data_IF_820200435740
#
_entry.id   IF_820200435740
#
_cell.length_a   1.000
_cell.length_b   1.000
_cell.length_c   1.000
_cell.angle_alpha   90.00
_cell.angle_beta   90.00
_cell.angle_gamma   90.00
#
_symmetry.space_group_name_H-M   'P 1'
#
loop_
_entity.id
_entity.type
_entity.pdbx_description
1 polymer ?
#
# COMPACT_ATOMS: atom_id res chain seq x y z
N UNK A 1 -24.03 18.52 -2.78
CA UNK A 1 -23.80 17.15 -2.31
C UNK A 1 -22.25 17.09 -2.87
N UNK A 2 -21.06 16.97 -2.18
CA UNK A 2 -19.90 16.16 -2.36
C UNK A 2 -19.98 15.22 -3.20
N UNK A 3 -19.24 15.51 -4.12
CA UNK A 3 -19.15 14.80 -5.63
C UNK A 3 -18.45 13.44 -5.05
N UNK A 4 -18.79 12.65 -4.50
CA UNK A 4 -18.22 11.56 -3.45
C UNK A 4 -17.19 11.06 -5.40
N UNK A 5 -17.87 10.73 -6.32
CA UNK A 5 -16.95 9.97 -7.24
C UNK A 5 -15.70 10.64 -7.33
N UNK A 6 -15.12 11.67 -6.92
CA UNK A 6 -13.52 12.07 -6.98
C UNK A 6 -12.78 11.65 -6.42
N UNK A 7 -13.33 11.08 -5.10
CA UNK A 7 -12.75 9.78 -3.86
C UNK A 7 -12.66 8.27 -4.06
N UNK A 8 -13.63 8.03 -5.10
CA UNK A 8 -13.97 6.75 -5.24
C UNK A 8 -13.17 5.87 -6.58
N UNK A 9 -11.91 7.37 -7.64
CA UNK A 9 -11.55 6.80 -8.06
C UNK A 9 -9.90 6.34 -7.35
N UNK A 10 -9.30 6.86 -6.62
CA UNK A 10 -8.48 6.93 -6.21
C UNK A 10 -8.28 5.82 -4.80
N UNK A 11 -9.61 5.59 -4.39
CA UNK A 11 -10.21 4.81 -2.98
C UNK A 11 -10.08 3.28 -4.19
N UNK A 12 -10.68 3.19 -4.88
CA UNK A 12 -10.48 1.84 -5.79
C UNK A 12 -8.98 1.86 -6.21
N UNK A 13 -8.23 2.12 -6.94
CA UNK A 13 -6.79 2.71 -7.66
C UNK A 13 -5.96 2.42 -6.98
N UNK A 14 -5.95 2.82 -5.33
CA UNK A 14 -4.95 2.38 -4.60
C UNK A 14 -5.35 1.15 -3.53
N UNK A 15 -6.33 0.67 -3.25
CA UNK A 15 -7.15 -0.04 -2.79
C UNK A 15 -6.83 -1.55 -3.57
N UNK A 16 -6.97 -1.19 -4.81
CA UNK A 16 -6.18 -2.12 -5.68
C UNK A 16 -4.86 -2.52 -5.69
N UNK A 17 -3.92 -1.79 -6.08
CA UNK A 17 -2.78 -1.37 -5.96
C UNK A 17 -2.28 -2.42 -4.51
N UNK A 18 -2.40 -1.84 -3.33
CA UNK A 18 -2.31 -2.21 -2.19
C UNK A 18 -2.74 -3.74 -2.08
N UNK A 19 -3.69 -4.32 -2.50
CA UNK A 19 -4.02 -5.27 -2.75
C UNK A 19 -3.34 -6.15 -3.81
N UNK A 20 -2.48 -5.71 -4.61
CA UNK A 20 -1.73 -6.25 -5.74
C UNK A 20 -0.34 -6.81 -4.40
N UNK A 21 0.10 -5.78 -4.48
CA UNK A 21 1.25 -5.44 -3.72
C UNK A 21 1.21 -6.54 -2.43
N UNK A 22 0.35 -6.56 -1.38
CA UNK A 22 0.30 -7.52 -0.85
C UNK A 22 0.06 -9.21 -1.25
N UNK A 23 -0.51 -9.32 -1.92
CA UNK A 23 -0.91 -11.03 -3.13
C UNK A 23 0.55 -10.57 -3.32
N UNK A 24 1.64 -9.75 -3.89
CA UNK A 24 2.93 -10.24 -4.12
C UNK A 24 4.08 -10.57 -3.53
N UNK A 25 3.26 -9.88 -2.32
CA UNK A 25 4.83 -10.09 -0.90
C UNK A 25 4.16 -11.61 -0.47
N UNK A 26 3.12 -12.19 -0.11
CA UNK A 26 3.48 -13.56 0.02
C UNK A 26 3.02 -14.42 -0.96
N UNK A 27 2.60 -14.20 -1.83
CA UNK A 27 2.82 -14.99 -3.20
C UNK A 27 4.57 -15.66 -3.34
N UNK A 28 5.42 -14.45 -3.25
CA UNK A 28 7.11 -14.31 -3.40
C UNK A 28 7.96 -14.64 -1.92
N UNK A 29 7.01 -14.60 -0.72
CA UNK A 29 7.16 -14.99 0.67
C UNK A 29 8.68 -15.37 0.77
N UNK A 30 8.81 -16.55 0.45
CA UNK A 30 10.17 -17.83 0.40
C UNK A 30 10.99 -17.33 -0.33
N UNK A 31 10.71 -16.93 -1.16
CA UNK A 31 12.10 -15.82 -2.29
C UNK A 31 12.76 -14.81 -1.79
N UNK A 32 11.93 -14.06 -0.66
CA UNK A 32 12.00 -12.73 -0.54
C UNK A 32 13.14 -13.60 1.25
N UNK A 33 12.68 -14.35 1.63
CA UNK A 33 13.12 -14.85 3.16
C UNK A 33 14.33 -14.97 2.81
N UNK A 34 14.77 -16.26 1.69
CA UNK A 34 15.58 -16.95 1.08
C UNK A 34 16.58 -15.88 0.72
N UNK A 35 16.47 -14.86 0.24
CA UNK A 35 17.27 -13.86 -0.44
C UNK A 35 17.72 -12.49 0.89
N UNK A 36 16.80 -11.95 1.67
CA UNK A 36 17.33 -11.37 2.85
C UNK A 36 17.92 -12.21 3.55
N UNK A 37 18.16 -13.49 3.84
CA UNK A 37 18.99 -14.28 4.70
C UNK A 37 20.29 -14.73 4.47
N UNK A 38 20.80 -14.23 3.28
CA UNK A 38 22.23 -13.83 2.71
C UNK A 38 22.87 -13.06 3.39
N UNK A 39 21.89 -12.21 3.74
CA UNK A 39 22.82 -11.03 4.91
C UNK A 39 23.13 -9.77 3.70
N UNK A 40 24.03 -8.97 4.13
CA UNK A 40 24.70 -8.04 3.36
C UNK A 40 23.36 -6.43 3.24
N UNK A 41 24.07 -6.54 2.11
CA UNK A 41 22.74 -4.83 1.48
C UNK A 41 21.01 -5.90 0.84
N UNK A 42 21.15 -7.17 1.10
CA UNK A 42 19.89 -7.32 0.76
C UNK A 42 18.67 -7.26 1.93
N UNK A 43 19.24 -6.78 3.28
CA UNK A 43 17.89 -6.18 4.33
C UNK A 43 17.20 -4.79 3.32
N UNK A 44 16.99 -4.14 2.37
CA UNK A 44 17.49 -3.60 1.70
C UNK A 44 15.68 -3.92 0.93
N UNK A 45 15.02 -5.16 0.96
CA UNK A 45 14.38 -5.85 0.01
C UNK A 45 13.31 -5.78 0.79
N UNK A 46 13.00 -6.21 1.52
CA UNK A 46 11.81 -5.93 2.52
C UNK A 46 11.54 -4.43 3.28
N UNK A 47 12.60 -3.54 3.18
CA UNK A 47 12.13 -1.84 3.61
C UNK A 47 11.86 -2.01 2.57
N UNK A 48 12.50 -1.98 1.14
CA UNK A 48 11.72 -1.54 0.10
C UNK A 48 10.64 -2.06 -0.39
N UNK A 49 10.07 -2.90 0.08
CA UNK A 49 8.74 -3.74 0.07
C UNK A 49 7.70 -3.05 1.11
N UNK A 50 8.42 -2.99 2.24
CA UNK A 50 7.80 -2.13 3.10
C UNK A 50 7.27 -0.64 3.28
N UNK A 51 7.89 -0.02 2.22
CA UNK A 51 7.59 1.18 1.93
C UNK A 51 6.94 1.52 0.72
N UNK A 52 6.70 0.32 -0.38
CA UNK A 52 5.88 0.87 -1.34
C UNK A 52 4.34 0.21 -1.02
N UNK A 53 4.45 -0.66 0.06
CA UNK A 53 3.14 -1.21 0.69
C UNK A 53 2.35 0.01 1.55
N UNK A 54 3.56 0.52 2.32
CA UNK A 54 2.83 2.02 3.45
C UNK A 54 2.31 3.72 2.35
N UNK A 55 3.21 3.03 0.78
CA UNK A 55 2.97 4.61 0.31
C UNK A 55 1.59 3.70 -0.54
N UNK A 56 1.53 3.11 -1.11
CA UNK A 56 -0.15 2.56 -1.67
C UNK A 56 -1.18 2.40 -0.41
N UNK A 57 -0.82 1.98 0.52
CA UNK A 57 -2.04 1.85 1.78
C UNK A 57 -2.31 3.40 2.38
N UNK A 58 -1.32 3.80 2.50
CA UNK A 58 -1.51 4.96 3.18
C UNK A 58 -2.01 6.07 2.35
N UNK A 59 -2.06 5.96 0.69
CA UNK A 59 -3.09 6.93 -0.12
C UNK A 59 -4.35 6.21 -0.05
N UNK A 60 -4.48 4.92 -0.37
CA UNK A 60 -5.97 4.09 0.26
C UNK A 60 -6.55 4.87 1.34
N UNK A 61 -5.64 4.94 2.58
CA UNK A 61 -6.75 5.06 3.74
C UNK A 61 -7.30 6.38 3.69
N UNK A 62 -5.66 7.36 3.42
CA UNK A 62 -6.24 8.89 2.86
C UNK A 62 -8.03 9.21 1.76
N UNK A 63 -8.04 8.69 0.93
CA UNK A 63 -9.01 8.04 0.10
C UNK A 63 -10.12 7.62 0.78
N UNK A 64 -10.28 6.63 1.57
CA UNK A 64 -11.11 5.79 2.18
C UNK A 64 -11.76 7.01 3.25
N UNK A 65 -10.95 8.03 4.12
CA UNK A 65 -11.64 8.85 4.93
C UNK A 65 -12.22 9.81 4.24
N UNK A 66 -11.50 10.26 3.36
CA UNK A 66 -12.00 11.49 2.18
C UNK A 66 -13.41 11.09 1.83
N UNK A 67 -13.52 9.26 1.57
CA UNK A 67 -15.12 8.99 0.61
C UNK A 67 -15.79 9.10 1.57
N UNK A 68 -15.38 8.82 2.93
CA UNK A 68 -16.48 8.42 4.61
C UNK A 68 -17.07 10.45 4.47
N UNK A 69 -16.29 11.30 4.05
CA UNK A 69 -16.31 12.30 4.95
C UNK A 69 -15.69 12.73 5.74
N UNK A 70 -14.92 11.91 6.32
CA UNK A 70 -14.27 12.60 7.57
C UNK A 70 -13.07 13.13 7.31
N UNK A 71 -12.94 14.16 7.04
CA UNK A 71 -11.27 15.09 7.12
C UNK A 71 -10.50 15.40 8.66
N UNK A 72 -9.17 15.52 8.61
CA UNK A 72 -8.43 16.08 9.66
C UNK A 72 -8.87 17.49 9.69
N UNK A 73 -9.04 17.74 11.04
CA UNK A 73 -9.71 18.31 11.48
C UNK A 73 -8.20 19.41 11.56
N UNK A 74 -7.77 20.67 10.67
CA UNK A 74 -7.18 21.12 10.16
C UNK A 74 -7.41 22.67 11.62
#
# INVERSE_FOLDING_TARGET
MSNNSKYLTPLLGFGGLTAVLYFLLFYFEDEIVEITSKGGWSFLIPVAVAFAISYGHGNFTAAFWDWLGIKAKN
#
